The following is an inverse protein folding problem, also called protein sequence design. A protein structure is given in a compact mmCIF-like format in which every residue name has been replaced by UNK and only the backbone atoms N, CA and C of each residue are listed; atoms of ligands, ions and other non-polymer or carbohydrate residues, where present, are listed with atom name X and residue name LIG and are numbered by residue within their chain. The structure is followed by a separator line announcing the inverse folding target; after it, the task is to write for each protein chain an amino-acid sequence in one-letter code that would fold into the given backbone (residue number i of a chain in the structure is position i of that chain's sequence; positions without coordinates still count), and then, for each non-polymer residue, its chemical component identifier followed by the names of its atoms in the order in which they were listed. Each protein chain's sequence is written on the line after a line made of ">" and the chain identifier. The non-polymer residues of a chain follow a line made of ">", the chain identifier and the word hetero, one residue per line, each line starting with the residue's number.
data_IF_308835396902
#
_entry.id   IF_308835396902
#
_cell.length_a   1.000
_cell.length_b   1.000
_cell.length_c   1.000
_cell.angle_alpha   90.00
_cell.angle_beta   90.00
_cell.angle_gamma   90.00
#
_symmetry.space_group_name_H-M   'P 1'
#
loop_
_entity.id
_entity.type
_entity.pdbx_description
1 polymer ?
#
# COMPACT_ATOMS: atom_id res chain seq x y z
N UNK A 1 15.15 19.41 30.89
CA UNK A 1 16.75 18.73 31.05
C UNK A 1 17.24 18.14 29.93
N UNK A 2 16.43 17.48 28.56
CA UNK A 2 16.98 16.85 27.35
C UNK A 2 17.27 18.41 26.90
N UNK A 3 16.19 19.41 26.73
CA UNK A 3 16.66 20.94 25.92
C UNK A 3 17.96 21.40 25.99
N UNK A 4 18.16 21.81 27.30
CA UNK A 4 19.78 22.33 27.77
C UNK A 4 20.77 21.31 26.91
N UNK A 5 20.83 19.96 27.21
CA UNK A 5 21.63 19.22 26.61
C UNK A 5 21.59 19.49 24.90
N UNK A 6 20.63 18.99 24.25
CA UNK A 6 20.84 19.59 22.61
C UNK A 6 21.59 20.58 22.53
N UNK A 7 20.75 22.00 23.34
CA UNK A 7 21.20 23.12 22.93
C UNK A 7 22.70 23.79 23.27
N UNK A 8 23.38 23.05 24.36
CA UNK A 8 25.06 22.57 24.42
C UNK A 8 25.32 22.33 22.53
N UNK A 9 25.20 20.68 22.67
CA UNK A 9 25.52 19.99 21.68
C UNK A 9 25.68 20.73 20.67
N UNK A 10 24.42 21.36 19.90
CA UNK A 10 24.12 22.63 18.97
C UNK A 10 25.01 23.41 18.45
N UNK A 11 25.43 24.48 19.58
CA UNK A 11 26.44 25.78 20.05
C UNK A 11 27.67 24.87 19.53
N UNK A 12 28.01 23.90 20.54
CA UNK A 12 29.56 23.04 20.49
C UNK A 12 29.74 23.02 18.78
N UNK A 13 28.76 22.23 18.24
CA UNK A 13 28.48 21.76 16.66
C UNK A 13 29.02 22.84 15.76
N UNK A 14 28.06 24.14 16.42
CA UNK A 14 29.09 25.53 15.74
C UNK A 14 30.16 26.20 15.96
N UNK A 15 30.37 26.33 16.83
CA UNK A 15 31.71 26.63 17.21
C UNK A 15 32.74 25.78 16.59
N UNK A 16 32.60 24.44 16.18
CA UNK A 16 33.54 23.72 15.77
C UNK A 16 33.60 23.58 14.09
N UNK A 17 32.53 24.31 13.43
CA UNK A 17 32.19 24.36 12.43
C UNK A 17 31.50 23.40 11.02
N UNK A 18 31.04 22.45 12.37
CA UNK A 18 30.27 21.07 11.64
C UNK A 18 29.28 21.63 10.47
N UNK A 19 28.77 22.47 10.77
CA UNK A 19 27.78 22.97 9.52
C UNK A 19 27.98 24.17 8.44
N UNK A 20 29.71 24.23 7.98
CA UNK A 20 30.12 25.27 7.53
C UNK A 20 30.28 24.43 5.94
N UNK A 21 30.82 23.35 5.73
CA UNK A 21 30.27 22.47 4.42
C UNK A 21 29.99 20.92 4.32
N UNK A 22 28.42 21.82 4.52
CA UNK A 22 27.05 20.80 4.67
C UNK A 22 26.60 20.68 3.22
N UNK A 23 26.48 19.15 2.43
CA UNK A 23 26.09 19.07 1.29
C UNK A 23 24.94 19.93 0.73
N UNK A 24 25.09 20.94 0.16
CA UNK A 24 23.87 21.78 -0.54
C UNK A 24 23.86 23.22 -0.04
N UNK A 25 25.32 23.48 1.11
CA UNK A 25 24.91 25.32 1.93
C UNK A 25 25.53 26.04 0.69
N UNK A 26 25.10 26.72 1.01
CA UNK A 26 24.63 28.25 -0.15
C UNK A 26 24.18 27.67 -1.67
N UNK A 27 23.56 26.46 -1.65
CA UNK A 27 23.16 26.03 -2.94
C UNK A 27 21.49 26.63 -3.25
N UNK A 28 20.50 27.23 -3.92
CA UNK A 28 19.50 27.19 -4.04
C UNK A 28 18.95 26.01 -4.17
N UNK A 29 17.42 26.07 -2.54
CA UNK A 29 16.87 24.99 -2.50
C UNK A 29 16.20 24.68 -3.96
N UNK A 30 16.34 23.58 -4.59
CA UNK A 30 15.60 22.96 -5.66
C UNK A 30 13.71 22.67 -5.47
N UNK A 31 13.28 23.58 -5.90
CA UNK A 31 11.68 23.42 -5.31
C UNK A 31 11.09 22.30 -6.30
N UNK A 32 11.44 21.69 -5.91
CA UNK A 32 10.60 20.13 -7.02
C UNK A 32 8.99 20.73 -6.73
N UNK A 33 8.06 20.62 -7.90
CA UNK A 33 6.58 20.99 -7.89
C UNK A 33 6.21 19.45 -6.75
N UNK A 34 5.78 19.79 -5.92
CA UNK A 34 5.16 18.65 -4.91
C UNK A 34 3.74 18.47 -5.76
N UNK A 35 3.67 17.35 -6.04
CA UNK A 35 2.52 16.61 -6.13
C UNK A 35 0.99 17.29 -5.84
N UNK A 36 0.68 17.61 -6.51
CA UNK A 36 -0.61 18.55 -6.63
C UNK A 36 -2.12 17.89 -6.49
N UNK A 37 -2.02 16.51 -6.43
CA UNK A 37 -2.75 15.50 -5.89
C UNK A 37 -2.33 14.36 -5.08
N UNK A 38 -1.15 15.29 -4.15
CA UNK A 38 -0.63 14.09 -3.06
C UNK A 38 -1.34 14.99 -1.97
N UNK A 39 -2.00 16.18 -1.49
CA UNK A 39 -2.57 16.79 -0.53
C UNK A 39 -1.91 16.75 0.72
N UNK A 40 -2.37 16.27 1.97
CA UNK A 40 -1.61 16.05 3.13
C UNK A 40 -0.09 15.22 3.17
N UNK A 41 0.17 14.65 2.41
CA UNK A 41 0.93 13.33 2.02
C UNK A 41 1.91 13.56 1.53
N UNK A 42 2.28 15.03 0.48
CA UNK A 42 3.09 15.64 -0.42
C UNK A 42 4.64 15.18 -0.02
N UNK A 43 4.46 15.61 1.19
CA UNK A 43 5.99 15.42 2.06
C UNK A 43 6.57 14.32 2.32
N UNK A 44 5.61 12.96 2.29
CA UNK A 44 6.07 11.48 2.52
C UNK A 44 6.10 11.08 1.16
N UNK A 45 5.03 11.35 0.55
CA UNK A 45 5.37 11.18 -0.65
C UNK A 45 7.34 11.09 -1.73
N UNK A 46 7.26 12.64 -1.47
CA UNK A 46 8.69 13.24 -1.95
C UNK A 46 9.78 12.02 -1.34
N UNK A 47 9.43 12.20 -0.26
CA UNK A 47 10.42 11.31 0.84
C UNK A 47 10.91 9.66 0.46
N UNK A 48 9.59 9.45 0.56
CA UNK A 48 9.71 8.19 -0.32
C UNK A 48 9.88 7.81 -1.70
N UNK A 49 10.32 8.51 -2.68
CA UNK A 49 10.27 9.07 -3.47
C UNK A 49 11.88 8.94 -4.05
N UNK A 50 12.44 10.15 -3.15
CA UNK A 50 14.03 10.19 -3.17
C UNK A 50 14.86 8.84 -2.39
N UNK A 51 14.19 8.17 -1.93
CA UNK A 51 14.58 7.26 -1.34
C UNK A 51 14.39 5.44 -1.86
N UNK A 52 13.50 5.89 -2.97
CA UNK A 52 13.28 4.54 -3.81
C UNK A 52 12.79 3.40 -2.93
N UNK A 53 12.13 3.67 -1.69
CA UNK A 53 10.93 3.12 -0.97
C UNK A 53 9.61 3.21 -1.53
N UNK A 54 8.95 2.07 -1.84
CA UNK A 54 7.60 1.61 -1.58
C UNK A 54 6.54 2.06 -0.54
N UNK A 55 5.36 2.88 -0.83
CA UNK A 55 4.93 2.70 0.21
C UNK A 55 4.12 1.33 1.29
N UNK A 56 4.13 0.98 1.89
CA UNK A 56 3.72 -0.31 2.54
C UNK A 56 2.21 -0.31 1.81
N UNK A 57 1.16 0.07 1.83
CA UNK A 57 -0.31 -0.14 1.12
C UNK A 57 -0.23 -0.53 -0.24
N UNK A 58 0.57 0.13 -0.96
CA UNK A 58 1.10 -0.14 -2.47
C UNK A 58 1.19 -1.63 -2.70
N UNK A 59 2.12 -2.18 -1.74
CA UNK A 59 3.08 -3.96 -1.82
C UNK A 59 1.42 -4.55 -1.27
N UNK A 60 0.85 -4.27 -0.63
CA UNK A 60 -0.49 -4.71 0.42
C UNK A 60 -1.49 -5.28 -0.69
N UNK A 61 -1.71 -3.88 -1.66
CA UNK A 61 -2.83 -4.04 -2.58
C UNK A 61 -2.34 -5.05 -4.16
N UNK A 62 -0.99 -5.06 -4.50
CA UNK A 62 -0.69 -6.33 -5.20
C UNK A 62 -0.59 -7.57 -4.68
N UNK A 63 -0.30 -7.87 -2.72
CA UNK A 63 -0.45 -8.69 -2.45
C UNK A 63 -2.23 -9.38 -2.84
N UNK A 64 -3.01 -8.54 -2.14
CA UNK A 64 -4.64 -8.51 -2.43
C UNK A 64 -5.19 -9.07 -3.88
N UNK A 65 -4.49 -7.85 -4.73
CA UNK A 65 -4.85 -8.55 -6.20
C UNK A 65 -4.20 -10.14 -6.65
N UNK A 66 -3.29 -10.57 -6.12
CA UNK A 66 -2.68 -11.38 -6.55
C UNK A 66 -3.43 -12.94 -6.07
N UNK A 67 -3.37 -12.44 -4.79
CA UNK A 67 -4.23 -13.41 -4.32
C UNK A 67 -5.90 -13.80 -4.46
N UNK A 68 -6.09 -12.84 -5.47
CA UNK A 68 -7.64 -12.57 -6.02
C UNK A 68 -7.36 -13.90 -6.89
N UNK A 69 -6.57 -13.59 -7.78
CA UNK A 69 -6.09 -14.06 -9.33
C UNK A 69 -5.70 -15.85 -8.96
N UNK A 70 -5.28 -15.98 -7.95
CA UNK A 70 -5.10 -16.98 -7.14
C UNK A 70 -6.58 -17.34 -7.06
N UNK A 71 -7.29 -17.22 -5.95
CA UNK A 71 -8.25 -17.67 -5.74
C UNK A 71 -9.34 -17.90 -7.10
N UNK A 72 -9.48 -17.16 -7.92
CA UNK A 72 -9.98 -17.76 -9.50
C UNK A 72 -9.97 -18.62 -9.83
N UNK A 73 -8.24 -18.96 -9.65
CA UNK A 73 -7.68 -20.01 -11.01
C UNK A 73 -8.32 -21.01 -9.84
N UNK A 74 -8.10 -21.15 -8.72
CA UNK A 74 -8.27 -22.52 -8.34
C UNK A 74 -9.91 -22.85 -8.32
N UNK A 75 -10.54 -21.42 -8.16
CA UNK A 75 -12.28 -21.93 -8.11
C UNK A 75 -12.49 -22.52 -9.59
N UNK A 76 -11.74 -21.98 -10.55
CA UNK A 76 -12.09 -22.58 -12.13
C UNK A 76 -11.74 -24.29 -12.12
N UNK A 77 -10.27 -24.29 -11.61
CA UNK A 77 -10.16 -25.42 -11.56
C UNK A 77 -10.73 -26.51 -10.71
N UNK A 78 -11.44 -26.02 -9.71
CA UNK A 78 -12.31 -26.69 -8.53
C UNK A 78 -13.45 -26.81 -9.11
N UNK A 79 -14.10 -25.93 -10.14
CA UNK A 79 -15.33 -26.17 -10.81
C UNK A 79 -15.17 -27.65 -11.91
N UNK A 80 -14.60 -28.11 -12.48
CA UNK A 80 -14.13 -28.83 -12.86
C UNK A 80 -14.38 -30.39 -12.23
N UNK A 81 -13.96 -30.70 -10.94
CA UNK A 81 -14.01 -31.60 -10.36
C UNK A 81 -15.66 -31.67 -9.19
N UNK A 82 -16.28 -30.32 -8.80
CA UNK A 82 -17.62 -30.28 -7.87
C UNK A 82 -17.89 -28.87 -7.63
N UNK A 83 -19.01 -28.81 -7.97
CA UNK A 83 -19.49 -26.92 -8.00
C UNK A 83 -19.59 -26.94 -6.53
N UNK A 84 -19.49 -27.82 -5.42
CA UNK A 84 -19.87 -27.37 -3.68
C UNK A 84 -18.60 -27.30 -3.09
N UNK A 85 -17.44 -28.35 -3.81
CA UNK A 85 -16.56 -27.92 -3.08
C UNK A 85 -15.59 -27.07 -3.83
N UNK A 86 -15.77 -26.29 -4.81
CA UNK A 86 -15.49 -25.32 -5.30
C UNK A 86 -15.74 -23.99 -4.68
N UNK A 87 -17.17 -24.02 -4.70
CA UNK A 87 -17.53 -22.67 -3.77
C UNK A 87 -17.14 -22.90 -2.27
N UNK A 88 -17.22 -24.07 -1.37
CA UNK A 88 -16.70 -23.70 -0.05
C UNK A 88 -15.44 -22.97 -0.05
N UNK A 89 -14.33 -23.90 -0.63
CA UNK A 89 -12.84 -23.33 -0.99
C UNK A 89 -12.82 -21.59 -1.03
N UNK A 90 -13.24 -21.38 -2.35
CA UNK A 90 -13.44 -19.75 -2.99
C UNK A 90 -14.00 -18.59 -1.67
N UNK A 91 -15.22 -19.15 -0.95
CA UNK A 91 -15.82 -18.73 0.29
C UNK A 91 -14.83 -18.54 0.89
N UNK A 92 -14.10 -19.36 1.39
CA UNK A 92 -13.27 -19.15 2.68
C UNK A 92 -11.64 -18.23 1.77
N UNK A 93 -11.34 -18.72 0.84
CA UNK A 93 -10.21 -17.69 0.04
C UNK A 93 -10.52 -15.79 0.24
N UNK A 94 -12.41 -15.53 -0.33
CA UNK A 94 -12.44 -14.92 -0.24
C UNK A 94 -12.61 -13.96 0.91
N UNK A 95 -12.95 -14.84 1.69
CA UNK A 95 -13.24 -14.24 3.39
C UNK A 95 -12.03 -13.71 4.21
N UNK A 96 -10.86 -14.79 3.77
CA UNK A 96 -9.51 -14.05 3.76
C UNK A 96 -8.97 -12.79 2.98
N UNK A 97 -9.54 -13.13 1.91
CA UNK A 97 -9.19 -11.43 1.09
C UNK A 97 -9.76 -10.11 1.67
N UNK A 98 -10.67 -10.24 2.05
CA UNK A 98 -11.85 -9.30 2.64
C UNK A 98 -11.11 -8.98 3.86
N UNK A 99 -10.59 -9.46 4.71
CA UNK A 99 -10.09 -9.40 5.81
C UNK A 99 -8.56 -8.49 5.20
N UNK A 100 -8.15 -8.91 4.80
CA UNK A 100 -6.91 -8.09 3.94
C UNK A 100 -7.34 -6.72 3.64
N UNK A 101 -8.55 -6.96 2.92
CA UNK A 101 -8.84 -5.40 2.00
C UNK A 101 -9.73 -4.70 3.51
N UNK A 102 -9.81 -5.00 4.60
CA UNK A 102 -10.17 -4.43 5.63
C UNK A 102 -8.71 -3.70 6.19
N UNK A 103 -7.82 -4.52 6.66
CA UNK A 103 -6.65 -4.02 7.33
C UNK A 103 -6.12 -2.80 6.14
N UNK A 104 -6.30 -3.49 4.86
CA UNK A 104 -5.66 -2.34 4.08
C UNK A 104 -6.49 -1.04 3.99
N UNK A 105 -7.73 -1.07 4.06
CA UNK A 105 -8.12 0.25 3.90
C UNK A 105 -8.31 1.13 5.22
N UNK A 106 -7.91 0.57 6.56
CA UNK A 106 -7.33 1.39 7.67
C UNK A 106 -6.18 1.82 7.58
N UNK A 107 -5.39 1.25 6.62
CA UNK A 107 -3.94 1.77 6.43
C UNK A 107 -3.85 2.71 5.50
N UNK A 108 -4.64 2.86 4.33
CA UNK A 108 -4.46 4.03 3.10
C UNK A 108 -5.03 5.46 4.05
N UNK A 109 -4.23 6.55 3.47
CA UNK A 109 -4.89 7.56 3.94
C UNK A 109 -5.92 8.49 3.86
N UNK A 110 -6.40 8.13 2.47
CA UNK A 110 -7.44 8.88 2.02
C UNK A 110 -8.18 7.60 1.37
N UNK A 111 -9.86 8.15 1.78
CA UNK A 111 -11.13 7.21 1.11
C UNK A 111 -10.96 6.67 -0.20
N UNK A 112 -10.73 7.56 -1.45
CA UNK A 112 -10.37 7.41 -2.69
C UNK A 112 -9.71 5.90 -2.86
N UNK A 113 -8.49 5.10 -2.29
CA UNK A 113 -8.09 4.23 -2.05
C UNK A 113 -8.30 3.27 -1.31
N UNK A 114 -9.23 3.38 -0.71
CA UNK A 114 -9.82 2.03 -0.28
C UNK A 114 -10.91 1.07 -1.12
N UNK A 115 -10.58 -0.12 -1.12
CA UNK A 115 -11.09 -1.16 -1.73
C UNK A 115 -12.47 -1.83 -1.41
N UNK A 116 -13.62 -1.91 -2.53
CA UNK A 116 -15.08 -2.44 -1.24
C UNK A 116 -14.48 -3.90 -1.06
N UNK A 117 -15.31 -4.03 -0.17
CA UNK A 117 -15.10 -6.04 -0.13
C UNK A 117 -15.57 -6.70 -1.35
N UNK A 118 -15.71 -8.06 -1.37
CA UNK A 118 -15.47 -8.69 -2.33
C UNK A 118 -16.90 -9.48 -1.72
N UNK A 119 -18.22 -9.89 -2.73
CA UNK A 119 -19.07 -10.60 -2.71
C UNK A 119 -18.56 -12.05 -3.38
N UNK A 120 -18.72 -13.12 -2.68
CA UNK A 120 -18.05 -14.55 -2.92
C UNK A 120 -19.28 -14.99 -3.78
N UNK A 121 -20.59 -15.17 -3.33
CA UNK A 121 -21.42 -15.58 -3.90
C UNK A 121 -21.58 -15.26 -5.21
N UNK A 122 -22.00 -13.72 -5.92
CA UNK A 122 -21.63 -12.88 -7.20
C UNK A 122 -20.70 -13.16 -7.53
N UNK A 123 -19.66 -13.57 -7.14
CA UNK A 123 -18.22 -13.97 -8.08
C UNK A 123 -17.78 -14.69 -8.56
N UNK A 124 -18.20 -15.88 -7.80
CA UNK A 124 -18.50 -17.36 -8.37
C UNK A 124 -19.60 -17.78 -9.26
N UNK A 125 -20.67 -16.80 -9.10
CA UNK A 125 -21.57 -17.30 -10.07
C UNK A 125 -21.65 -16.52 -11.24
N UNK A 126 -20.72 -15.36 -11.52
CA UNK A 126 -19.90 -14.82 -12.33
C UNK A 126 -18.51 -16.01 -13.13
N UNK A 127 -18.06 -16.26 -12.40
CA UNK A 127 -16.84 -17.07 -13.05
C UNK A 127 -17.37 -18.85 -13.62
N UNK A 128 -18.95 -18.51 -12.78
CA UNK A 128 -19.14 -20.20 -13.64
C UNK A 128 -20.33 -19.58 -14.85
N UNK A 129 -20.90 -18.96 -15.13
CA UNK A 129 -21.40 -18.26 -16.46
C UNK A 129 -20.36 -18.13 -17.31
N UNK A 130 -19.48 -17.30 -16.91
CA UNK A 130 -18.35 -17.47 -17.86
C UNK A 130 -17.92 -18.46 -18.22
N UNK A 131 -17.26 -19.37 -17.84
CA UNK A 131 -17.66 -20.84 -18.19
C UNK A 131 -18.52 -21.81 -18.88
N UNK A 132 -19.60 -21.00 -18.75
CA UNK A 132 -20.79 -21.82 -19.67
C UNK A 132 -20.69 -21.53 -20.54
N UNK A 133 -20.11 -20.78 -21.23
CA UNK A 133 -20.58 -19.34 -22.57
C UNK A 133 -19.16 -20.18 -23.52
N UNK A 134 -18.01 -20.68 -23.27
CA UNK A 134 -17.30 -21.62 -23.94
C UNK A 134 -17.62 -23.19 -24.34
#
# INVERSE_FOLDING_TARGET
>A
MFDRIAEEKILDAIKSGAFDDLPGFGKPIDWKPLNPYADEWAITYDILQTHNITLPWIEKRKEIEQDLKKAVQNCESNLNLSSDIAFRQFFKEIQAINQKIFDYNLSVPVSRLQRRQLEAEVLFNRIKNSNSTD
#
